data_IF_731504051000
#
_entry.id   IF_731504051000
#
_cell.length_a   1.000
_cell.length_b   1.000
_cell.length_c   1.000
_cell.angle_alpha   90.00
_cell.angle_beta   90.00
_cell.angle_gamma   90.00
#
_symmetry.space_group_name_H-M   'P 1'
#
loop_
_entity.id
_entity.type
_entity.pdbx_description
1 polymer ?
#
# COMPACT_ATOMS: atom_id res chain seq x y z
N UNK A 1 15.20 0.03 15.55
CA UNK A 1 13.34 0.00 15.88
C UNK A 1 12.83 1.42 15.92
N UNK A 2 13.37 2.15 16.45
CA UNK A 2 12.93 3.93 16.19
C UNK A 2 12.57 4.17 14.32
N UNK A 3 12.48 3.24 13.62
CA UNK A 3 11.78 3.73 12.80
C UNK A 3 10.68 2.61 12.18
N UNK A 4 9.94 1.61 13.22
CA UNK A 4 8.81 1.19 12.82
C UNK A 4 8.04 1.90 13.67
N UNK A 5 6.85 2.00 13.21
CA UNK A 5 5.83 2.85 13.89
C UNK A 5 4.31 2.03 14.00
N UNK A 6 3.47 1.94 15.02
CA UNK A 6 2.48 1.55 15.00
C UNK A 6 1.05 2.52 14.41
N UNK A 7 0.59 1.65 13.89
CA UNK A 7 -0.52 2.34 12.95
C UNK A 7 -1.29 3.73 12.96
N UNK A 8 -1.65 3.55 14.49
CA UNK A 8 -2.43 4.52 14.84
C UNK A 8 -1.61 6.14 15.33
N UNK A 9 -0.17 6.33 15.37
CA UNK A 9 1.17 6.74 15.17
C UNK A 9 1.40 7.12 13.42
N UNK A 10 1.41 6.50 12.89
CA UNK A 10 1.90 6.58 11.26
C UNK A 10 0.72 7.53 10.50
N UNK A 11 -0.64 7.06 10.71
CA UNK A 11 -1.68 7.74 9.77
C UNK A 11 -2.27 8.65 9.53
N UNK A 12 -1.77 10.10 10.56
CA UNK A 12 -1.63 10.91 10.32
C UNK A 12 -0.51 11.66 9.36
N UNK A 13 0.47 11.01 9.32
CA UNK A 13 1.54 11.32 8.23
C UNK A 13 1.83 11.24 6.59
N UNK A 14 0.40 10.43 6.91
CA UNK A 14 0.83 9.93 4.90
C UNK A 14 0.25 11.26 4.78
N UNK A 15 -0.73 11.86 4.85
CA UNK A 15 -1.06 13.05 4.19
C UNK A 15 -0.12 14.40 3.48
N UNK A 16 0.84 13.85 4.39
CA UNK A 16 2.23 14.60 4.61
C UNK A 16 3.66 13.91 3.52
N UNK A 17 3.17 13.02 3.28
CA UNK A 17 4.06 11.99 2.60
C UNK A 17 4.06 11.85 1.01
N UNK A 18 5.24 12.52 0.39
CA UNK A 18 5.58 12.38 -0.74
C UNK A 18 5.04 10.97 -1.66
N UNK A 19 6.04 10.09 -1.32
CA UNK A 19 5.54 8.40 -1.55
C UNK A 19 5.76 7.63 -1.05
N UNK A 20 4.90 6.83 -0.96
CA UNK A 20 4.65 5.22 0.11
C UNK A 20 4.75 4.33 -1.44
N UNK A 21 5.62 3.41 -0.26
CA UNK A 21 6.16 1.79 -1.03
C UNK A 21 5.45 0.69 -0.22
N UNK A 22 4.03 0.20 -1.11
CA UNK A 22 3.21 -0.64 -0.16
C UNK A 22 4.09 -2.46 -0.86
N UNK A 23 5.03 -2.62 0.03
CA UNK A 23 5.43 -4.05 -0.83
C UNK A 23 4.81 -5.50 -0.08
N UNK A 24 3.99 -5.79 -0.83
CA UNK A 24 2.95 -7.07 -0.91
C UNK A 24 2.29 -7.05 0.10
N UNK A 25 1.29 -6.24 0.66
CA UNK A 25 0.43 -5.71 1.31
C UNK A 25 -0.74 -5.85 0.32
N UNK A 26 -2.16 -5.72 0.50
CA UNK A 26 -3.22 -5.74 0.31
C UNK A 26 -4.61 -5.70 1.01
N UNK A 27 -4.57 -6.53 2.20
CA UNK A 27 -6.04 -6.65 2.77
C UNK A 27 -5.77 -5.07 4.17
N UNK A 28 -4.50 -5.04 4.67
CA UNK A 28 -4.00 -3.97 5.53
C UNK A 28 -3.55 -2.37 4.99
N UNK A 29 -4.04 -2.48 3.83
CA UNK A 29 -4.25 -1.31 2.57
C UNK A 29 -5.54 -0.79 1.96
N UNK A 30 -5.98 -1.70 2.11
CA UNK A 30 -7.86 -1.81 1.43
C UNK A 30 -8.68 -0.22 1.89
N UNK A 31 -8.97 0.39 1.38
CA UNK A 31 -9.53 1.77 2.11
C UNK A 31 -10.76 1.27 1.74
N UNK A 32 -11.55 0.23 1.62
CA UNK A 32 -13.10 -0.43 1.69
C UNK A 32 -12.98 -0.41 3.49
N UNK A 33 -12.08 -0.75 3.83
CA UNK A 33 -12.09 -1.01 5.39
C UNK A 33 -13.05 0.42 6.26
N UNK A 34 -12.71 1.02 5.15
CA UNK A 34 -12.93 2.59 5.58
C UNK A 34 -14.03 3.25 5.29
N UNK A 35 -14.37 2.92 3.87
CA UNK A 35 -15.36 3.46 2.77
C UNK A 35 -16.17 3.23 2.75
N UNK A 36 -16.65 1.48 2.97
CA UNK A 36 -17.57 0.73 1.61
C UNK A 36 -18.20 0.18 3.31
N UNK A 37 -19.34 0.18 4.51
CA UNK A 37 -19.86 -0.69 5.44
C UNK A 37 -20.33 -1.95 4.68
N UNK A 38 -20.92 -2.40 3.40
CA UNK A 38 -20.70 -3.68 3.10
C UNK A 38 -19.53 -4.41 3.39
N UNK A 39 -18.45 -3.67 3.19
CA UNK A 39 -17.04 -5.08 3.19
C UNK A 39 -16.62 -5.80 3.90
N UNK A 40 -16.41 -7.30 3.67
CA UNK A 40 -16.07 -7.95 4.71
C UNK A 40 -14.61 -7.98 5.90
N UNK A 41 -14.32 -6.44 5.37
CA UNK A 41 -13.32 -5.80 5.97
C UNK A 41 -13.60 -4.38 6.74
N UNK A 42 -14.67 -4.28 6.65
CA UNK A 42 -15.63 -2.57 7.61
C UNK A 42 -14.99 -2.69 8.86
N UNK A 43 -14.00 -1.52 8.97
CA UNK A 43 -13.48 -1.62 10.48
C UNK A 43 -12.90 -1.74 10.90
N UNK A 44 -11.81 -2.66 10.06
CA UNK A 44 -10.59 -2.92 10.01
C UNK A 44 -9.45 -2.38 10.18
N UNK A 45 -8.73 -1.85 11.35
CA UNK A 45 -7.49 -0.90 11.40
C UNK A 45 -6.78 -0.80 9.99
N UNK A 46 -6.47 -0.08 9.31
CA UNK A 46 -5.60 -0.28 8.14
C UNK A 46 -4.96 0.93 7.97
N UNK A 47 -3.76 1.00 7.29
CA UNK A 47 -2.55 1.68 6.54
C UNK A 47 -3.46 2.74 5.53
N UNK A 48 -3.69 4.09 5.90
CA UNK A 48 -4.19 5.28 5.40
C UNK A 48 -3.17 5.31 3.77
N UNK A 49 -2.58 4.32 3.53
CA UNK A 49 -1.30 4.97 2.83
C UNK A 49 -2.07 5.77 0.95
N UNK A 50 -3.53 5.45 0.95
CA UNK A 50 -3.75 6.61 -0.31
C UNK A 50 -3.75 8.04 0.06
N UNK A 51 -3.69 8.07 0.87
CA UNK A 51 -3.46 9.84 1.69
C UNK A 51 -2.06 10.19 1.01
N UNK A 52 -1.66 9.30 0.65
CA UNK A 52 0.15 9.55 0.22
C UNK A 52 -0.18 10.56 -0.93
N UNK A 53 0.55 11.48 -1.60
CA UNK A 53 0.73 11.70 -2.48
C UNK A 53 0.81 10.92 -3.95
N UNK A 54 2.02 9.87 -3.72
CA UNK A 54 2.02 9.10 -4.48
C UNK A 54 2.13 7.76 -4.07
N UNK A 55 1.14 6.28 -4.03
CA UNK A 55 1.62 5.27 -4.02
C UNK A 55 2.01 4.27 -4.77
N UNK A 56 3.24 3.44 -4.80
CA UNK A 56 3.69 2.23 -5.57
C UNK A 56 2.89 1.26 -4.60
N UNK A 57 2.24 0.08 -5.61
CA UNK A 57 2.67 -1.01 -4.45
C UNK A 57 2.96 -2.29 -5.81
N UNK A 58 3.30 -2.66 -5.12
CA UNK A 58 4.39 -4.06 -5.34
C UNK A 58 4.19 -5.30 -5.01
N UNK A 59 3.59 -6.10 -6.09
CA UNK A 59 2.39 -7.28 -5.97
C UNK A 59 2.37 -8.11 -7.27
N UNK A 60 2.20 -9.47 -7.19
CA UNK A 60 2.27 -9.91 -8.77
C UNK A 60 1.66 -9.89 -10.04
N UNK A 61 0.53 -9.33 -9.69
CA UNK A 61 -0.70 -9.64 -10.14
C UNK A 61 -1.92 -8.27 -9.78
N UNK A 62 -3.36 -8.68 -10.45
CA UNK A 62 -4.33 -7.93 -9.59
C UNK A 62 -5.25 -9.01 -8.74
N UNK A 63 -4.47 -9.99 -8.17
CA UNK A 63 -5.12 -10.97 -7.35
C UNK A 63 -5.55 -10.44 -5.41
N UNK A 64 -6.43 -10.66 -5.28
CA UNK A 64 -7.19 -10.70 -4.40
C UNK A 64 -6.28 -11.16 -2.88
N UNK A 65 -6.72 -10.61 -1.56
CA UNK A 65 -5.42 -10.43 -0.47
C UNK A 65 -6.21 -11.93 0.21
N UNK A 66 -6.08 -12.00 1.62
CA UNK A 66 -6.84 -13.06 2.35
C UNK A 66 -8.39 -12.90 2.27
N UNK A 67 -8.74 -11.87 2.51
CA UNK A 67 -10.52 -11.50 2.45
C UNK A 67 -11.33 -11.83 1.32
N UNK A 68 -10.47 -12.18 0.13
CA UNK A 68 -10.90 -12.33 -0.79
C UNK A 68 -11.36 -11.31 -1.97
N UNK A 69 -11.33 -9.86 -1.58
CA UNK A 69 -12.03 -8.91 -2.24
C UNK A 69 -10.95 -7.67 -2.69
N UNK A 70 -11.51 -7.19 -3.84
CA UNK A 70 -10.76 -6.28 -4.70
C UNK A 70 -10.22 -4.89 -3.81
N UNK A 71 -9.52 -4.57 -3.79
CA UNK A 71 -8.96 -3.01 -3.36
C UNK A 71 -9.08 -1.86 -4.10
N UNK A 72 -9.77 -0.92 -3.92
CA UNK A 72 -9.87 -0.20 -4.52
C UNK A 72 -8.66 1.14 -4.89
N UNK A 73 -7.33 0.57 -4.06
CA UNK A 73 -6.34 1.24 -3.99
C UNK A 73 -5.79 1.41 -5.16
N UNK A 74 -5.99 0.19 -5.82
CA UNK A 74 -5.40 -0.20 -7.17
C UNK A 74 -5.84 0.65 -8.60
N UNK A 75 -6.60 1.39 -8.25
CA UNK A 75 -7.74 1.97 -9.61
C UNK A 75 -7.38 3.20 -8.94
N UNK A 76 -6.85 4.26 -7.87
CA UNK A 76 -7.15 5.61 -8.01
C UNK A 76 -5.87 6.22 -8.61
N UNK A 77 -5.83 7.03 -8.97
CA UNK A 77 -4.80 8.06 -10.08
C UNK A 77 -4.08 8.83 -9.51
N UNK A 78 -3.54 8.23 -8.19
CA UNK A 78 -2.40 8.70 -7.22
C UNK A 78 -1.43 6.92 -7.04
N UNK A 79 -2.25 5.98 -7.38
CA UNK A 79 -1.54 4.31 -7.45
C UNK A 79 -0.66 4.45 -8.63
N UNK A 80 0.24 3.83 -8.55
CA UNK A 80 1.18 3.15 -9.55
C UNK A 80 1.24 1.47 -9.14
N UNK A 81 1.09 0.02 -9.52
CA UNK A 81 1.14 -0.54 -9.74
C UNK A 81 2.91 -1.31 -9.94
N UNK A 82 3.31 -1.96 -9.47
CA UNK A 82 4.54 -2.45 -9.75
C UNK A 82 4.45 -4.01 -9.87
N UNK A 83 4.21 -4.55 -10.72
CA UNK A 83 4.55 -5.80 -11.46
C UNK A 83 5.58 -6.79 -10.91
N UNK A 84 5.46 -7.57 -9.66
CA UNK A 84 7.05 -8.14 -9.61
C UNK A 84 6.96 -8.78 -8.27
N UNK A 85 7.77 -9.68 -8.35
CA UNK A 85 7.93 -10.40 -6.81
C UNK A 85 8.71 -9.38 -5.83
N UNK A 86 7.92 -9.08 -4.73
CA UNK A 86 8.59 -8.75 -3.25
C UNK A 86 10.15 -7.76 -3.54
N UNK A 87 10.54 -9.04 -3.35
CA UNK A 87 12.11 -9.11 -3.53
C UNK A 87 12.67 -8.72 -4.71
N UNK A 88 12.35 -9.20 -6.06
CA UNK A 88 12.71 -8.54 -7.22
C UNK A 88 12.87 -7.53 -7.75
N UNK A 89 11.58 -6.67 -7.19
CA UNK A 89 11.15 -5.13 -7.04
C UNK A 89 12.06 -4.57 -6.17
N UNK A 90 12.41 -4.98 -5.09
CA UNK A 90 13.20 -4.21 -4.01
C UNK A 90 14.86 -3.92 -4.79
N UNK A 91 15.40 -5.05 -5.07
CA UNK A 91 16.56 -5.40 -5.85
C UNK A 91 16.61 -4.73 -7.20
N UNK A 92 15.77 -4.42 -7.91
CA UNK A 92 16.11 -3.57 -9.11
C UNK A 92 15.91 -1.67 -8.81
N UNK A 93 14.79 -1.79 -8.12
CA UNK A 93 15.02 -0.17 -7.21
C UNK A 93 16.38 0.28 -6.24
N UNK A 94 16.65 -1.00 -5.71
CA UNK A 94 17.85 -0.84 -5.02
C UNK A 94 19.07 -0.19 -5.89
N UNK A 95 19.41 -1.46 -7.48
CA UNK A 95 20.23 -1.01 -8.35
C UNK A 95 20.10 0.76 -9.00
N UNK A 96 19.09 0.73 -9.05
CA UNK A 96 18.52 1.99 -10.30
C UNK A 96 19.17 3.03 -9.36
N UNK A 97 18.57 3.03 -8.07
CA UNK A 97 18.89 4.11 -7.27
C UNK A 97 20.57 4.44 -6.92
N UNK A 98 21.41 3.77 -7.35
CA UNK A 98 22.55 2.82 -6.93
C UNK A 98 23.35 3.85 -8.22
N UNK A 99 22.74 3.75 -9.26
CA UNK A 99 23.34 4.40 -10.80
C UNK A 99 22.80 5.68 -10.82
N UNK A 100 22.12 6.24 -10.15
CA UNK A 100 21.48 7.68 -10.41
C UNK A 100 22.16 8.39 -9.82
#
# INVERSE_FOLDING_TARGET
YDRLYDLEDINADFSHTDVVLVVGANDVVNPSAREDPGSPIYGMPILDVDKARTCVVVKRSLSPGFAGIDNPLFYRENTLMFFSDAKGAIEEVVREVRQS
#
